data_IF_377325517634
#
_entry.id   IF_377325517634
#
_cell.length_a   1.000
_cell.length_b   1.000
_cell.length_c   1.000
_cell.angle_alpha   90.00
_cell.angle_beta   90.00
_cell.angle_gamma   90.00
#
_symmetry.space_group_name_H-M   'P 1'
#
loop_
_entity.id
_entity.type
_entity.pdbx_description
1 polymer ?
#
# COMPACT_ATOMS: atom_id res chain seq x y z
N UNK A 1 -1.66 -8.80 29.62
CA UNK A 1 -2.00 -7.46 28.64
C UNK A 1 -0.62 -7.46 27.61
N UNK A 2 -0.25 -7.51 26.63
CA UNK A 2 1.07 -7.76 25.52
C UNK A 2 1.42 -6.56 25.65
N UNK A 3 2.55 -6.38 26.18
CA UNK A 3 3.42 -5.50 26.09
C UNK A 3 4.64 -5.25 25.09
N UNK A 4 3.78 -4.22 23.86
CA UNK A 4 4.46 -3.68 23.33
C UNK A 4 5.97 -3.20 23.94
N UNK A 5 6.90 -3.53 22.45
CA UNK A 5 8.55 -2.99 23.03
C UNK A 5 8.71 -1.59 23.54
N UNK A 6 9.49 -1.36 23.95
CA UNK A 6 10.80 0.12 24.13
C UNK A 6 11.01 0.37 22.48
N UNK A 7 10.27 1.77 22.16
CA UNK A 7 10.79 2.11 21.07
C UNK A 7 9.80 2.12 19.74
N UNK A 8 8.64 1.21 20.24
CA UNK A 8 7.48 0.52 19.32
C UNK A 8 6.92 2.00 18.03
N UNK A 9 7.16 1.70 16.67
CA UNK A 9 6.72 2.38 15.84
C UNK A 9 5.24 2.95 16.18
N UNK A 10 4.88 3.74 16.53
CA UNK A 10 2.90 3.99 16.31
C UNK A 10 2.95 4.93 15.41
N UNK A 11 2.28 4.67 14.76
CA UNK A 11 1.91 6.06 13.65
C UNK A 11 0.79 5.81 12.71
N UNK A 12 0.17 6.84 11.65
CA UNK A 12 -0.31 6.10 10.30
C UNK A 12 0.07 6.32 9.21
N UNK A 13 -0.78 6.47 8.11
CA UNK A 13 -0.27 5.96 6.89
C UNK A 13 -0.88 6.88 6.13
N UNK A 14 -0.73 7.39 4.50
CA UNK A 14 -0.99 7.77 3.38
C UNK A 14 -0.88 7.68 2.28
N UNK A 15 -1.02 8.10 1.42
CA UNK A 15 -0.68 7.44 -0.04
C UNK A 15 -0.66 9.04 -0.97
N UNK A 16 0.84 9.78 -1.36
CA UNK A 16 0.69 11.12 -2.29
C UNK A 16 -0.53 11.09 -3.30
N UNK A 17 -0.81 9.96 -4.01
CA UNK A 17 -2.26 9.96 -5.14
C UNK A 17 -3.51 10.14 -4.10
N UNK A 18 -3.82 9.60 -2.83
CA UNK A 18 -5.21 9.74 -2.47
C UNK A 18 -5.01 10.58 -1.62
N UNK A 19 -3.97 11.69 -1.39
CA UNK A 19 -3.95 13.19 -0.64
C UNK A 19 -3.39 13.80 -0.66
N UNK A 20 -2.80 14.29 -1.85
CA UNK A 20 -1.91 15.53 -2.17
C UNK A 20 -2.58 16.26 -2.56
N UNK A 21 -3.35 15.68 -3.75
CA UNK A 21 -3.78 16.60 -4.59
C UNK A 21 -3.05 17.33 -5.53
N UNK A 22 -2.84 18.44 -5.99
CA UNK A 22 -2.33 19.59 -6.81
C UNK A 22 -1.66 18.96 -8.01
N UNK A 23 -2.51 18.30 -8.84
CA UNK A 23 -2.43 17.04 -9.62
C UNK A 23 -1.28 17.67 -10.88
N UNK A 24 -1.28 18.59 -11.35
CA UNK A 24 -0.19 19.72 -12.16
C UNK A 24 0.79 20.52 -11.46
N UNK A 25 0.72 20.93 -10.63
CA UNK A 25 1.27 21.63 -9.63
C UNK A 25 2.85 21.44 -9.66
N UNK A 26 3.80 22.40 -9.22
CA UNK A 26 5.13 22.27 -9.14
C UNK A 26 6.10 21.28 -9.85
N UNK A 27 5.50 21.45 -11.19
CA UNK A 27 5.91 20.70 -12.14
C UNK A 27 5.44 18.90 -12.43
N UNK A 28 4.53 18.75 -11.58
CA UNK A 28 4.30 17.55 -11.10
C UNK A 28 3.60 16.78 -12.87
N UNK A 29 4.05 15.95 -13.97
CA UNK A 29 3.67 14.69 -14.33
C UNK A 29 2.31 14.34 -13.91
N UNK A 30 1.48 13.42 -15.40
CA UNK A 30 0.53 12.46 -15.20
C UNK A 30 0.60 11.77 -15.01
N UNK A 31 0.41 10.32 -13.72
CA UNK A 31 0.57 9.38 -13.33
C UNK A 31 -0.85 8.45 -14.00
N UNK A 32 -0.66 7.12 -13.68
CA UNK A 32 -1.68 6.00 -13.89
C UNK A 32 -3.33 6.34 -13.38
N UNK A 33 -2.51 6.76 -11.81
CA UNK A 33 -3.84 7.09 -10.72
C UNK A 33 -4.91 8.50 -11.55
N UNK A 34 -4.12 9.61 -11.90
CA UNK A 34 -4.26 10.60 -12.11
C UNK A 34 -5.79 10.68 -13.41
N UNK A 35 -5.21 9.13 -14.11
CA UNK A 35 -6.52 9.25 -15.45
C UNK A 35 -7.29 8.21 -14.90
N UNK A 36 -7.63 7.41 -13.34
CA UNK A 36 -8.85 6.68 -12.83
C UNK A 36 -9.86 7.47 -12.35
N UNK A 37 -10.70 7.68 -13.70
CA UNK A 37 -12.29 8.68 -12.85
C UNK A 37 -12.77 7.86 -11.66
N UNK A 38 -13.59 8.56 -11.49
CA UNK A 38 -14.84 8.38 -10.63
C UNK A 38 -15.64 7.61 -11.15
N UNK A 39 -16.30 6.79 -10.78
CA UNK A 39 -18.08 5.89 -11.26
C UNK A 39 -17.44 4.71 -12.12
N UNK A 40 -18.39 4.58 -13.48
CA UNK A 40 -18.92 3.08 -14.11
C UNK A 40 -17.32 3.10 -14.42
N UNK A 41 -16.53 3.41 -15.03
CA UNK A 41 -15.19 3.42 -15.60
C UNK A 41 -14.11 2.89 -14.38
N UNK A 42 -14.45 3.55 -13.89
CA UNK A 42 -13.27 2.94 -12.71
C UNK A 42 -12.73 1.71 -12.45
N UNK A 43 -13.86 1.11 -12.28
CA UNK A 43 -13.17 -0.71 -12.08
C UNK A 43 -12.55 -0.94 -13.75
N UNK A 44 -13.05 -1.23 -14.54
CA UNK A 44 -12.68 -1.12 -15.91
C UNK A 44 -11.60 -0.92 -16.32
N UNK A 45 -11.14 0.24 -16.11
CA UNK A 45 -9.90 1.39 -16.19
C UNK A 45 -8.49 0.46 -15.19
N UNK A 46 -8.69 0.53 -13.85
CA UNK A 46 -8.34 0.23 -13.03
C UNK A 46 -7.51 -1.49 -12.97
N UNK A 47 -8.42 -2.18 -14.18
CA UNK A 47 -8.33 -3.65 -14.20
C UNK A 47 -7.21 -4.01 -15.88
N UNK A 48 -7.62 -2.54 -16.52
CA UNK A 48 -6.53 -2.73 -17.73
C UNK A 48 -7.65 -3.05 -19.25
N UNK A 49 -8.69 -3.09 -18.65
CA UNK A 49 -9.92 -3.33 -19.42
C UNK A 49 -10.54 -2.34 -20.64
N UNK A 50 -10.34 -1.56 -19.80
CA UNK A 50 -10.29 0.26 -20.37
C UNK A 50 -9.27 0.95 -20.53
N UNK A 51 -8.65 1.14 -21.96
CA UNK A 51 -7.15 1.76 -21.69
C UNK A 51 -7.78 3.24 -21.89
N UNK A 52 -7.20 4.21 -20.97
CA UNK A 52 -7.71 5.41 -21.02
C UNK A 52 -6.57 6.20 -20.25
N UNK A 53 -5.20 6.99 -21.34
CA UNK A 53 -4.32 7.70 -21.20
C UNK A 53 -4.50 8.95 -21.17
N UNK A 54 -5.56 9.58 -21.28
CA UNK A 54 -5.88 10.84 -21.75
C UNK A 54 -7.45 11.54 -20.13
N UNK A 55 -6.95 12.75 -20.19
CA UNK A 55 -8.78 12.89 -19.27
C UNK A 55 -9.15 13.36 -20.08
N UNK A 56 -10.53 13.33 -19.73
CA UNK A 56 -12.08 13.70 -20.34
C UNK A 56 -12.84 14.79 -19.03
N UNK A 57 -13.05 15.62 -19.74
CA UNK A 57 -13.40 16.97 -19.55
C UNK A 57 -14.80 16.55 -18.62
N UNK A 58 -15.76 15.54 -19.59
CA UNK A 58 -17.14 15.07 -18.71
C UNK A 58 -16.40 14.08 -17.50
N UNK A 59 -15.27 13.86 -17.28
CA UNK A 59 -15.60 12.70 -15.86
C UNK A 59 -14.85 13.58 -14.69
N UNK A 60 -14.95 13.41 -13.57
CA UNK A 60 -14.75 13.53 -12.39
C UNK A 60 -13.49 12.37 -12.21
N UNK A 61 -12.22 13.28 -11.55
CA UNK A 61 -11.24 12.68 -10.79
C UNK A 61 -10.45 13.15 -9.94
N UNK A 62 -10.81 12.06 -8.76
CA UNK A 62 -11.26 12.30 -7.23
C UNK A 62 -9.42 12.61 -6.84
N UNK A 63 -8.52 12.15 -7.44
CA UNK A 63 -7.05 12.22 -6.98
C UNK A 63 -6.45 13.71 -7.56
N UNK A 64 -7.30 14.21 -8.22
CA UNK A 64 -6.73 15.66 -8.69
C UNK A 64 -6.56 16.69 -7.80
N UNK A 65 -7.67 17.22 -7.00
CA UNK A 65 -6.81 17.48 -5.30
C UNK A 65 -7.16 16.80 -4.17
N UNK A 66 -7.83 15.78 -4.05
CA UNK A 66 -7.79 14.70 -3.17
C UNK A 66 -8.24 14.86 -1.78
N UNK A 67 -7.32 15.33 -1.00
CA UNK A 67 -7.76 16.18 -0.29
C UNK A 67 -6.80 17.79 0.36
N UNK A 68 -6.12 18.29 -0.55
CA UNK A 68 -5.21 18.95 -0.93
C UNK A 68 -4.00 18.83 0.65
N UNK A 69 -3.83 17.69 1.19
CA UNK A 69 -2.42 17.41 1.68
C UNK A 69 -0.71 17.94 1.07
N UNK A 70 -0.90 18.49 -0.29
CA UNK A 70 0.17 19.20 -0.78
C UNK A 70 0.24 20.38 -0.37
N UNK A 71 -0.67 21.21 -0.14
CA UNK A 71 -0.95 22.94 0.76
C UNK A 71 -1.00 22.94 2.15
N UNK A 72 -1.65 21.65 2.42
CA UNK A 72 -2.23 21.48 4.39
C UNK A 72 -1.22 20.87 5.08
N UNK A 73 -0.29 20.02 4.61
CA UNK A 73 0.74 19.06 5.04
C UNK A 73 1.23 19.65 6.36
N UNK A 74 1.75 20.66 6.85
CA UNK A 74 2.11 21.30 8.01
C UNK A 74 0.23 21.01 9.32
N UNK A 75 -0.69 21.43 9.01
CA UNK A 75 -1.61 21.67 9.59
C UNK A 75 -1.83 20.03 10.08
N UNK A 76 -1.65 19.22 8.75
CA UNK A 76 -2.40 17.81 9.03
C UNK A 76 -1.11 16.95 9.85
N UNK A 77 0.38 17.26 9.55
CA UNK A 77 1.18 16.56 10.51
C UNK A 77 1.39 17.78 11.77
N UNK A 78 0.82 18.25 12.02
CA UNK A 78 0.56 18.94 13.86
C UNK A 78 -0.44 18.49 14.53
N UNK A 79 -1.43 17.58 13.54
CA UNK A 79 -2.58 16.58 14.12
C UNK A 79 -1.69 15.29 14.26
N UNK A 80 -1.10 14.85 13.52
CA UNK A 80 -0.45 13.62 13.99
C UNK A 80 0.76 13.77 14.98
N UNK A 81 1.23 14.92 15.26
CA UNK A 81 2.11 14.99 16.26
C UNK A 81 1.25 15.21 17.82
N UNK A 82 0.16 15.98 17.90
CA UNK A 82 -1.07 15.84 18.62
C UNK A 82 -1.47 14.33 18.99
N UNK A 83 -1.35 13.66 18.25
CA UNK A 83 -1.75 12.28 18.73
C UNK A 83 -0.59 11.33 19.54
N UNK A 84 0.37 11.87 18.85
CA UNK A 84 1.36 11.29 19.67
C UNK A 84 2.31 10.47 18.70
N UNK A 85 1.90 10.75 17.25
CA UNK A 85 2.64 9.62 16.08
C UNK A 85 4.67 9.75 16.60
N UNK A 86 4.95 8.71 16.26
CA UNK A 86 6.38 8.65 16.32
C UNK A 86 6.93 7.77 14.78
N UNK A 87 5.92 7.74 13.84
CA UNK A 87 6.26 7.32 12.76
C UNK A 87 4.82 7.71 11.94
N UNK A 88 5.06 8.38 10.67
CA UNK A 88 4.56 8.43 9.63
C UNK A 88 4.95 8.03 8.23
N UNK A 89 4.00 7.50 7.69
CA UNK A 89 3.98 6.71 6.20
C UNK A 89 3.47 7.53 5.15
N UNK A 90 4.35 8.03 4.54
CA UNK A 90 3.38 8.58 2.93
C UNK A 90 4.19 7.70 1.75
N UNK A 91 3.83 8.56 0.30
CA UNK A 91 4.66 8.13 -0.55
C UNK A 91 5.65 9.08 -1.34
N UNK A 92 6.13 8.87 -2.19
CA UNK A 92 6.60 9.96 -2.83
C UNK A 92 5.88 9.74 -4.18
N UNK A 93 5.32 10.58 -4.82
CA UNK A 93 4.62 10.53 -6.02
C UNK A 93 5.74 11.01 -7.18
N UNK A 94 6.24 9.64 -8.16
CA UNK A 94 7.65 9.48 -9.11
C UNK A 94 7.41 10.69 -9.59
N UNK A 95 6.38 10.90 -10.19
CA UNK A 95 6.31 12.31 -11.20
C UNK A 95 6.67 13.87 -10.63
N UNK A 96 6.55 14.05 -9.43
CA UNK A 96 6.64 15.06 -8.81
C UNK A 96 8.50 15.68 -9.06
N UNK A 97 9.30 13.96 -9.27
CA UNK A 97 10.78 14.06 -9.13
C UNK A 97 11.00 14.09 -10.90
N UNK A 98 10.51 13.23 -11.44
CA UNK A 98 10.54 12.90 -12.78
C UNK A 98 9.12 12.78 -13.43
N UNK A 99 8.73 14.00 -14.23
CA UNK A 99 7.48 14.05 -14.91
C UNK A 99 6.82 13.49 -15.57
N UNK A 100 7.83 13.03 -16.82
CA UNK A 100 7.75 11.55 -17.56
C UNK A 100 8.61 10.52 -16.78
N UNK A 101 9.09 10.46 -16.09
CA UNK A 101 10.05 9.81 -15.71
C UNK A 101 11.12 8.80 -16.24
N UNK A 102 11.62 9.85 -17.15
CA UNK A 102 12.86 8.88 -18.19
C UNK A 102 13.75 9.82 -18.25
N UNK A 103 13.47 11.45 -17.82
CA UNK A 103 14.43 12.60 -17.30
C UNK A 103 15.66 11.81 -16.86
N UNK A 104 16.72 12.51 -17.28
CA UNK A 104 18.01 12.62 -16.87
C UNK A 104 18.41 12.98 -15.49
N UNK A 105 17.77 14.40 -14.88
CA UNK A 105 17.66 15.41 -14.04
C UNK A 105 16.28 15.81 -13.34
N UNK A 106 15.77 15.45 -11.95
CA UNK A 106 14.89 15.25 -11.30
C UNK A 106 14.28 17.04 -11.11
N UNK A 107 13.18 17.09 -11.19
CA UNK A 107 12.65 18.72 -10.76
C UNK A 107 13.05 18.94 -9.36
N UNK A 108 13.73 19.80 -9.36
CA UNK A 108 13.81 20.76 -8.15
C UNK A 108 12.41 21.01 -7.12
N UNK A 109 11.83 21.59 -7.44
CA UNK A 109 10.41 21.70 -7.27
C UNK A 109 9.85 20.45 -6.32
N UNK A 110 9.79 19.58 -6.92
CA UNK A 110 9.22 18.21 -6.63
C UNK A 110 9.94 17.73 -5.05
N UNK A 111 11.38 17.83 -5.54
CA UNK A 111 12.32 17.60 -4.17
C UNK A 111 12.22 18.66 -3.34
N UNK A 112 12.34 19.82 -3.59
CA UNK A 112 12.00 20.56 -2.59
C UNK A 112 10.76 20.47 -1.61
N UNK A 113 9.45 20.09 -1.98
CA UNK A 113 8.25 19.81 -1.62
C UNK A 113 8.80 18.95 -0.56
N UNK A 114 9.22 17.77 -1.00
CA UNK A 114 9.43 16.06 -0.47
C UNK A 114 10.38 16.43 1.00
N UNK A 115 11.25 17.36 0.88
CA UNK A 115 12.26 18.00 1.69
C UNK A 115 11.62 18.62 2.98
N UNK A 116 11.06 19.76 2.48
CA UNK A 116 9.89 20.74 3.44
C UNK A 116 9.06 19.67 4.46
N UNK A 117 8.23 18.60 3.59
CA UNK A 117 7.48 17.71 4.31
C UNK A 117 8.39 16.93 5.14
N UNK A 118 9.36 16.04 5.09
CA UNK A 118 10.05 15.79 5.63
C UNK A 118 10.86 16.21 6.83
N UNK A 119 11.24 17.40 6.37
CA UNK A 119 11.58 18.18 7.87
C UNK A 119 10.71 18.57 8.58
N UNK A 120 9.22 18.57 8.17
CA UNK A 120 8.10 19.42 8.74
C UNK A 120 7.95 17.83 9.92
N UNK A 121 8.40 16.76 9.27
CA UNK A 121 7.74 15.33 10.36
C UNK A 121 9.10 15.16 11.33
N UNK A 122 10.51 15.73 10.85
CA UNK A 122 11.68 15.76 12.02
C UNK A 122 11.01 16.43 13.03
N UNK A 123 10.81 18.11 12.74
CA UNK A 123 10.49 19.15 13.45
C UNK A 123 9.30 18.82 14.67
N UNK A 124 8.85 18.00 14.55
CA UNK A 124 7.98 17.14 15.36
C UNK A 124 8.18 15.52 15.90
N UNK A 125 9.31 15.43 16.04
CA UNK A 125 9.97 13.92 16.29
C UNK A 125 9.28 12.68 15.53
N UNK A 126 8.53 13.05 14.23
CA UNK A 126 8.04 11.80 13.71
C UNK A 126 9.00 11.12 12.65
N UNK A 127 9.33 9.69 12.54
CA UNK A 127 10.31 9.51 11.72
C UNK A 127 9.06 9.56 10.39
N UNK A 128 9.52 10.16 9.33
CA UNK A 128 9.32 9.38 7.82
C UNK A 128 9.11 8.24 7.78
N UNK A 129 8.23 7.50 6.89
CA UNK A 129 8.51 5.45 6.31
C UNK A 129 7.90 6.19 4.92
N UNK A 130 8.97 6.39 4.02
CA UNK A 130 8.57 6.43 2.77
C UNK A 130 8.51 5.15 1.88
N UNK A 131 7.02 5.39 0.77
CA UNK A 131 7.20 4.19 -0.12
C UNK A 131 7.55 5.12 -1.34
N UNK A 132 8.54 4.51 -2.49
CA UNK A 132 8.94 4.86 -3.63
C UNK A 132 7.64 4.90 -4.54
N UNK A 133 7.12 3.91 -4.75
CA UNK A 133 5.95 3.80 -6.02
C UNK A 133 4.87 3.69 -4.87
N UNK A 134 3.90 4.26 -4.88
CA UNK A 134 2.36 3.22 -4.38
C UNK A 134 1.42 3.83 -5.37
N UNK A 135 1.58 2.74 -6.48
CA UNK A 135 0.61 2.60 -7.70
C UNK A 135 0.54 3.42 -8.88
N UNK A 136 0.90 4.78 -8.36
CA UNK A 136 1.59 5.89 -9.18
C UNK A 136 2.23 6.19 -10.21
N UNK A 137 2.68 4.80 -11.24
CA UNK A 137 3.52 4.87 -12.66
C UNK A 137 3.42 6.74 -13.21
N UNK A 138 4.19 7.15 -13.55
CA UNK A 138 4.34 8.31 -14.31
C UNK A 138 3.50 7.93 -16.37
N UNK A 139 2.40 8.58 -16.50
CA UNK A 139 1.47 7.99 -17.67
C UNK A 139 2.45 7.96 -18.87
N UNK A 140 3.63 8.73 -19.46
CA UNK A 140 4.60 9.10 -20.15
C UNK A 140 5.20 7.45 -20.11
N UNK A 141 5.53 6.99 -18.95
CA UNK A 141 6.37 5.74 -19.27
C UNK A 141 5.52 4.34 -19.76
N UNK A 142 3.66 4.58 -19.27
CA UNK A 142 2.91 3.70 -19.88
C UNK A 142 2.61 3.57 -21.80
N UNK A 143 2.57 5.17 -21.94
CA UNK A 143 2.37 5.16 -23.56
C UNK A 143 3.88 5.08 -24.28
N UNK A 144 4.34 5.35 -23.78
CA UNK A 144 5.93 5.39 -24.53
C UNK A 144 6.80 3.75 -24.31
N UNK A 145 6.25 3.33 -23.41
CA UNK A 145 7.36 2.07 -22.86
C UNK A 145 6.35 0.92 -22.74
N UNK A 146 4.92 1.41 -22.38
CA UNK A 146 4.05 -0.04 -22.02
C UNK A 146 4.61 -0.37 -20.54
N UNK A 147 4.78 0.59 -19.51
CA UNK A 147 4.99 0.63 -17.85
C UNK A 147 6.50 -0.63 -18.15
N UNK A 148 5.88 -1.47 -16.90
CA UNK A 148 7.04 -2.30 -16.64
C UNK A 148 7.21 -3.90 -17.20
N UNK A 149 6.58 -3.54 -18.40
CA UNK A 149 6.46 -4.71 -19.54
C UNK A 149 8.15 -4.45 -20.02
N UNK A 150 8.28 -3.09 -20.01
CA UNK A 150 9.70 -2.67 -20.73
C UNK A 150 10.97 -3.32 -19.48
N UNK A 151 12.23 -3.28 -19.86
CA UNK A 151 13.29 -3.29 -19.00
C UNK A 151 13.56 -2.37 -18.80
N UNK A 152 13.71 -1.15 -19.40
CA UNK A 152 13.84 0.23 -19.07
C UNK A 152 13.64 0.64 -18.10
N UNK A 153 12.05 0.38 -17.54
CA UNK A 153 11.43 0.57 -16.58
C UNK A 153 12.16 0.06 -15.07
N UNK A 154 13.41 -0.45 -14.53
CA UNK A 154 14.32 -1.09 -14.20
C UNK A 154 15.40 0.16 -13.73
N UNK A 155 15.97 1.02 -15.06
CA UNK A 155 16.78 1.78 -15.40
C UNK A 155 16.30 3.26 -14.47
N UNK A 156 14.72 3.39 -14.98
CA UNK A 156 13.92 4.63 -14.81
C UNK A 156 13.83 4.38 -13.35
N UNK A 157 13.03 3.58 -12.73
CA UNK A 157 12.79 3.40 -11.22
C UNK A 157 14.20 3.81 -10.31
N UNK A 158 15.30 2.90 -10.84
CA UNK A 158 16.72 3.09 -9.97
C UNK A 158 17.16 4.46 -9.62
N UNK A 159 17.01 4.99 -10.85
CA UNK A 159 17.42 6.66 -11.16
C UNK A 159 16.80 7.51 -9.97
N UNK A 160 15.67 6.89 -10.27
CA UNK A 160 14.64 7.54 -9.52
C UNK A 160 14.68 7.07 -7.71
N UNK A 161 14.83 6.26 -7.38
CA UNK A 161 14.93 5.72 -6.13
C UNK A 161 16.89 6.28 -5.87
N UNK A 162 17.67 6.40 -6.15
CA UNK A 162 19.19 7.28 -6.19
C UNK A 162 18.97 8.01 -5.72
N UNK A 163 17.85 9.10 -6.55
CA UNK A 163 17.58 10.57 -6.16
C UNK A 163 16.90 10.64 -4.75
N UNK A 164 15.95 9.95 -4.69
CA UNK A 164 15.02 9.90 -3.56
C UNK A 164 15.90 9.50 -2.40
N UNK A 165 17.02 8.33 -2.17
CA UNK A 165 18.01 8.38 -1.33
C UNK A 165 18.95 9.61 -0.80
N UNK A 166 19.65 10.11 -1.91
CA UNK A 166 21.12 10.63 -1.77
C UNK A 166 19.88 12.34 -1.51
N UNK A 167 18.59 13.02 -1.89
CA UNK A 167 17.71 14.14 -1.48
C UNK A 167 17.71 14.06 -0.17
N UNK A 168 16.88 13.55 0.68
CA UNK A 168 16.43 12.80 1.98
C UNK A 168 17.16 11.83 3.34
N UNK A 169 18.53 12.23 2.33
CA UNK A 169 19.53 11.26 3.50
C UNK A 169 19.87 12.26 4.90
N UNK A 170 19.54 11.78 5.77
CA UNK A 170 19.61 12.28 7.12
C UNK A 170 18.14 12.22 7.78
N UNK A 171 17.23 12.90 6.70
CA UNK A 171 15.50 13.26 7.20
C UNK A 171 14.44 11.67 6.91
N UNK A 172 15.02 10.94 6.21
CA UNK A 172 14.39 9.59 5.35
C UNK A 172 15.28 8.25 5.92
N UNK A 173 15.10 7.35 6.92
CA UNK A 173 15.49 6.14 7.15
C UNK A 173 14.78 4.94 6.99
N UNK A 174 13.94 4.68 6.60
CA UNK A 174 12.59 3.62 6.20
C UNK A 174 12.38 3.48 5.22
N UNK A 175 12.11 2.81 4.08
CA UNK A 175 11.61 2.63 2.98
C UNK A 175 10.76 1.58 2.67
N UNK A 176 9.64 1.81 1.50
CA UNK A 176 9.45 0.61 0.77
C UNK A 176 9.47 1.20 -0.29
N UNK A 177 10.08 0.09 -1.76
CA UNK A 177 10.15 0.02 -2.88
C UNK A 177 8.60 0.11 -3.51
N UNK A 178 7.67 -0.93 -3.45
CA UNK A 178 6.59 -0.72 -4.10
C UNK A 178 5.13 -1.04 -2.92
N UNK A 179 4.64 -0.41 -2.64
CA UNK A 179 3.08 -0.88 -2.21
C UNK A 179 2.32 -1.97 -2.43
N UNK A 180 2.22 -2.56 -1.81
CA UNK A 180 1.11 -3.96 -2.49
C UNK A 180 1.67 -4.64 -3.73
N UNK A 181 3.35 -4.94 -3.91
CA UNK A 181 3.64 -5.33 -5.35
C UNK A 181 2.76 -6.29 -5.71
N UNK A 182 2.08 -7.27 -4.88
CA UNK A 182 1.46 -8.50 -5.66
C UNK A 182 0.11 -7.77 -6.46
N UNK A 183 -0.53 -6.73 -6.02
CA UNK A 183 -1.70 -5.79 -6.61
C UNK A 183 -1.71 -6.21 -7.98
N UNK A 184 -0.35 -6.06 -8.82
CA UNK A 184 -0.35 -6.31 -10.72
C UNK A 184 -0.90 -7.45 -10.94
N UNK A 185 -1.19 -8.57 -10.03
CA UNK A 185 -1.56 -9.78 -10.14
C UNK A 185 -3.11 -9.39 -10.63
N UNK A 186 -4.07 -8.44 -9.82
CA UNK A 186 -4.96 -8.48 -9.39
C UNK A 186 -5.86 -6.98 -9.98
N UNK A 187 -5.03 -6.13 -10.18
CA UNK A 187 -5.37 -4.80 -10.62
C UNK A 187 -4.07 -4.44 -11.76
N UNK A 188 -3.84 -5.23 -12.37
CA UNK A 188 -2.56 -4.68 -13.28
C UNK A 188 -2.68 -3.07 -13.72
N UNK A 189 -3.40 -2.39 -14.26
CA UNK A 189 -3.27 -1.07 -14.27
C UNK A 189 -2.94 -0.29 -13.30
N UNK A 190 -3.80 -0.54 -12.74
CA UNK A 190 -3.70 0.58 -11.21
C UNK A 190 -2.16 0.27 -10.83
N UNK A 191 -1.97 -1.30 -10.21
CA UNK A 191 -0.85 -1.94 -9.67
C UNK A 191 0.42 -1.41 -10.33
N UNK A 192 0.46 -1.50 -11.50
CA UNK A 192 1.58 -1.57 -12.63
C UNK A 192 1.52 -0.93 -13.76
N UNK A 193 0.70 -0.17 -14.51
CA UNK A 193 0.34 0.39 -15.30
C UNK A 193 0.21 -0.43 -16.74
N UNK A 194 -0.04 -1.43 -16.03
CA UNK A 194 -0.43 -2.87 -17.43
C UNK A 194 -1.55 -2.87 -18.35
N UNK A 195 -1.39 -2.68 -19.41
CA UNK A 195 -2.63 -2.86 -20.28
C UNK A 195 -2.66 -3.90 -21.20
N UNK A 196 -3.42 -4.58 -21.62
CA UNK A 196 -3.40 -5.77 -22.23
C UNK A 196 -3.91 -5.80 -23.56
N UNK A 197 -3.27 -6.23 -24.85
CA UNK A 197 -3.97 -6.03 -26.26
C UNK A 197 -4.82 -7.73 -25.83
N UNK A 198 -5.32 -7.76 -27.75
CA UNK A 198 -6.49 -8.86 -27.20
C UNK A 198 -5.59 -9.83 -27.79
N UNK A 199 -6.19 -10.70 -27.36
CA UNK A 199 -6.06 -12.32 -27.32
C UNK A 199 -4.47 -12.75 -26.65
N UNK A 200 -3.65 -11.67 -26.45
CA UNK A 200 -2.58 -11.37 -25.17
C UNK A 200 -2.65 -12.56 -23.95
N UNK A 201 -1.42 -13.22 -23.76
CA UNK A 201 -1.74 -14.01 -22.77
C UNK A 201 -1.06 -12.95 -21.25
N UNK A 202 -2.49 -12.50 -20.69
CA UNK A 202 -1.97 -11.37 -19.41
C UNK A 202 -1.34 -11.77 -18.32
N UNK A 203 -1.15 -13.34 -17.93
CA UNK A 203 -0.26 -13.96 -16.95
C UNK A 203 1.41 -14.01 -17.51
N UNK A 204 1.24 -14.30 -18.58
CA UNK A 204 2.77 -13.99 -19.42
C UNK A 204 3.37 -12.18 -19.34
N UNK A 205 2.80 -11.04 -19.62
CA UNK A 205 2.97 -9.94 -19.46
C UNK A 205 2.87 -9.52 -17.81
N UNK A 206 2.21 -9.65 -17.22
CA UNK A 206 1.92 -9.54 -15.43
C UNK A 206 3.48 -10.47 -14.75
N UNK A 207 3.82 -11.59 -15.07
CA UNK A 207 4.81 -11.98 -14.33
C UNK A 207 6.47 -11.54 -14.83
N UNK A 208 6.22 -11.26 -16.35
CA UNK A 208 7.59 -10.68 -17.03
C UNK A 208 7.43 -9.32 -15.93
N UNK A 209 6.60 -8.93 -16.17
CA UNK A 209 6.38 -7.42 -15.71
C UNK A 209 6.83 -7.16 -14.16
N UNK A 210 6.29 -8.47 -13.04
CA UNK A 210 7.13 -8.61 -11.75
C UNK A 210 8.01 -9.01 -11.88
N UNK A 211 8.83 -9.77 -12.74
CA UNK A 211 10.61 -9.50 -12.57
C UNK A 211 10.75 -8.30 -12.49
N UNK A 212 10.91 -7.66 -13.74
CA UNK A 212 11.15 -6.00 -13.63
C UNK A 212 11.05 -5.55 -12.19
N UNK A 213 9.69 -5.35 -11.64
CA UNK A 213 9.82 -4.84 -10.23
C UNK A 213 10.65 -5.52 -9.15
N UNK A 214 10.71 -6.91 -9.23
CA UNK A 214 11.45 -7.40 -8.09
C UNK A 214 13.13 -6.78 -8.58
N UNK A 215 13.73 -7.32 -9.66
CA UNK A 215 15.14 -6.73 -10.14
C UNK A 215 15.06 -4.80 -9.58
N UNK A 216 14.06 -4.29 -10.09
CA UNK A 216 14.50 -2.86 -9.46
C UNK A 216 14.13 -2.30 -8.03
N UNK A 217 13.32 -3.54 -7.59
CA UNK A 217 13.15 -3.13 -6.05
C UNK A 217 14.52 -3.94 -5.08
N UNK A 218 15.27 -4.90 -6.22
CA UNK A 218 16.87 -5.50 -5.34
C UNK A 218 17.62 -4.41 -5.56
N UNK A 219 17.51 -3.70 -6.73
CA UNK A 219 19.02 -3.10 -7.13
C UNK A 219 17.96 -1.53 -6.07
N UNK A 220 17.36 -1.65 -5.93
CA UNK A 220 16.83 0.28 -5.22
C UNK A 220 17.71 -0.24 -4.01
N UNK A 221 17.09 -1.51 -3.18
CA UNK A 221 18.00 -1.70 -1.96
C UNK A 221 19.41 -1.68 -1.23
N UNK A 222 20.26 -2.14 -2.94
CA UNK A 222 21.36 -2.32 -2.78
C UNK A 222 21.61 -0.76 -3.00
N UNK A 223 21.35 0.22 -3.94
CA UNK A 223 21.41 1.77 -4.06
C UNK A 223 20.87 2.30 -2.34
N UNK A 224 20.25 1.79 -1.53
CA UNK A 224 19.67 2.59 -0.44
C UNK A 224 20.84 2.45 0.43
N UNK A 225 21.00 1.02 0.64
CA UNK A 225 22.64 1.03 1.60
C UNK A 225 24.16 1.29 1.16
N UNK A 226 24.16 1.77 -0.21
CA UNK A 226 25.36 1.99 -0.49
C UNK A 226 25.45 3.96 -0.14
N UNK A 227 23.75 4.42 -0.77
CA UNK A 227 23.82 5.84 0.12
C UNK A 227 23.90 6.23 1.51
N UNK A 228 23.25 5.44 1.91
CA UNK A 228 23.54 5.15 3.57
C UNK A 228 23.32 4.08 4.43
N UNK A 229 24.10 3.22 5.10
CA UNK A 229 24.13 1.83 5.22
C UNK A 229 23.03 1.70 6.21
N UNK A 230 23.15 2.97 6.73
CA UNK A 230 21.65 3.03 8.57
C UNK A 230 20.14 2.80 7.44
N UNK A 231 20.33 2.73 6.48
CA UNK A 231 18.63 2.77 5.84
C UNK A 231 18.32 1.46 5.75
N UNK A 232 17.15 1.19 5.92
CA UNK A 232 16.27 0.05 6.30
C UNK A 232 15.15 0.34 5.34
N UNK A 233 15.22 -0.87 4.46
CA UNK A 233 14.25 -0.96 3.12
C UNK A 233 13.27 -2.26 3.74
N UNK A 234 11.65 -2.30 3.24
CA UNK A 234 11.14 -3.32 2.90
C UNK A 234 11.12 -3.48 2.09
N UNK A 235 9.94 -4.39 2.27
CA UNK A 235 8.60 -4.70 0.95
C UNK A 235 7.11 -4.90 1.30
N UNK A 236 6.22 -4.41 0.52
CA UNK A 236 5.05 -4.11 1.30
C UNK A 236 3.92 -5.17 0.50
N UNK A 237 2.94 -6.02 0.99
CA UNK A 237 2.51 -6.92 0.71
C UNK A 237 0.90 -6.50 0.88
N UNK A 238 0.28 -6.92 -0.21
CA UNK A 238 -1.55 -6.49 0.44
C UNK A 238 -1.61 -8.30 1.04
N UNK A 239 -1.74 -7.90 2.42
CA UNK A 239 -1.67 -9.34 3.27
C UNK A 239 -2.97 -9.60 3.39
N UNK A 240 -3.22 -10.74 4.53
CA UNK A 240 -4.59 -11.52 4.77
C UNK A 240 -4.31 -12.46 4.04
N UNK A 241 -4.19 -14.08 5.22
CA UNK A 241 -3.86 -15.44 4.28
C UNK A 241 -5.29 -15.52 3.89
N UNK A 242 -5.35 -17.05 2.97
CA UNK A 242 -6.26 -17.74 2.91
C UNK A 242 -6.80 -18.77 3.86
N UNK A 243 -7.98 -18.83 3.99
CA UNK A 243 -8.87 -20.14 4.91
C UNK A 243 -8.91 -21.21 3.89
N UNK A 244 -9.28 -22.35 4.10
CA UNK A 244 -9.91 -23.40 3.04
C UNK A 244 -11.27 -23.42 3.82
N UNK A 245 -12.18 -23.28 2.96
CA UNK A 245 -13.63 -23.35 3.11
C UNK A 245 -14.01 -24.24 3.85
N UNK A 246 -13.32 -25.37 3.66
CA UNK A 246 -14.07 -26.53 4.25
C UNK A 246 -12.58 -27.66 4.80
N UNK A 247 -12.70 -28.41 5.63
CA UNK A 247 -11.74 -29.44 5.72
C UNK A 247 -11.36 -30.61 4.55
N UNK A 248 -11.82 -30.16 3.62
CA UNK A 248 -11.67 -31.09 2.20
C UNK A 248 -10.32 -30.90 1.85
N UNK A 249 -9.29 -31.75 1.80
CA UNK A 249 -7.69 -31.88 0.95
C UNK A 249 -8.01 -30.54 -0.75
N UNK A 250 -8.84 -30.63 -1.22
CA UNK A 250 -9.14 -29.72 -2.25
C UNK A 250 -9.42 -28.28 -1.94
N UNK A 251 -9.91 -27.91 -1.27
CA UNK A 251 -9.93 -26.68 -0.37
C UNK A 251 -8.81 -26.34 0.15
N UNK A 252 -7.95 -27.09 0.81
CA UNK A 252 -6.86 -26.79 1.77
C UNK A 252 -5.75 -26.33 0.65
N UNK A 253 -5.60 -27.22 -0.54
CA UNK A 253 -4.91 -27.08 -1.38
C UNK A 253 -5.06 -26.13 -2.12
N UNK A 254 -6.45 -25.32 -2.43
CA UNK A 254 -6.59 -24.16 -3.31
C UNK A 254 -6.05 -23.19 -2.21
N UNK A 255 -6.59 -23.18 -1.48
CA UNK A 255 -6.06 -22.12 0.11
C UNK A 255 -4.20 -21.87 -0.15
N UNK A 256 -3.63 -22.81 -0.49
CA UNK A 256 -2.52 -22.96 -0.42
C UNK A 256 -1.68 -21.93 -1.49
N UNK A 257 -2.44 -22.79 -2.70
CA UNK A 257 -2.20 -22.12 -3.89
C UNK A 257 -2.31 -20.65 -3.96
N UNK A 258 -3.36 -19.95 -3.60
CA UNK A 258 -3.60 -18.72 -3.49
C UNK A 258 -2.77 -18.10 -2.62
N UNK A 259 -2.24 -18.52 -1.51
CA UNK A 259 -1.54 -17.78 -0.80
C UNK A 259 0.03 -17.64 -1.34
N UNK A 260 0.39 -18.78 -1.84
CA UNK A 260 1.64 -18.80 -2.47
C UNK A 260 2.01 -17.34 -3.65
N UNK A 261 0.58 -17.65 -4.21
CA UNK A 261 0.53 -16.53 -5.79
C UNK A 261 0.84 -15.30 -5.50
N UNK A 262 -0.11 -14.50 -4.18
CA UNK A 262 0.13 -13.39 -4.14
C UNK A 262 1.76 -13.31 -2.88
N UNK A 263 1.88 -14.43 -1.73
CA UNK A 263 3.37 -14.20 -1.18
C UNK A 263 5.08 -14.50 -2.26
N UNK A 264 4.38 -14.51 -3.87
CA UNK A 264 5.66 -15.37 -4.96
C UNK A 264 6.41 -13.96 -4.63
N UNK A 265 5.90 -12.54 -4.56
CA UNK A 265 6.94 -11.19 -4.39
C UNK A 265 7.75 -11.07 -3.80
N UNK A 266 7.24 -11.39 -1.93
CA UNK A 266 7.52 -11.13 -0.77
C UNK A 266 8.77 -12.52 -1.04
N UNK A 267 8.60 -13.44 -1.40
CA UNK A 267 9.74 -14.86 -1.17
C UNK A 267 10.77 -14.56 -1.57
N UNK A 268 10.71 -13.78 -3.48
CA UNK A 268 11.87 -13.17 -4.00
C UNK A 268 12.33 -12.14 -3.31
N UNK A 269 11.72 -10.92 -2.72
CA UNK A 269 12.26 -9.63 -2.04
C UNK A 269 13.08 -9.53 -0.89
N UNK A 270 12.48 -11.14 -0.10
CA UNK A 270 12.73 -11.64 1.50
C UNK A 270 13.91 -12.59 1.12
N UNK A 271 13.72 -13.36 0.53
CA UNK A 271 14.70 -15.05 0.04
C UNK A 271 16.02 -14.80 -0.71
N UNK A 272 15.25 -13.61 -1.86
CA UNK A 272 16.58 -13.34 -2.97
C UNK A 272 16.71 -14.91 -3.94
N UNK A 273 15.74 -15.34 -4.08
CA UNK A 273 15.24 -16.15 -4.99
C UNK A 273 13.86 -16.41 -5.45
N UNK A 274 13.52 -16.90 -6.60
CA UNK A 274 12.52 -17.66 -7.20
C UNK A 274 12.24 -18.66 -6.17
N UNK A 275 10.64 -18.79 -5.52
CA UNK A 275 10.36 -20.30 -5.04
C UNK A 275 10.30 -21.73 -5.64
N UNK A 276 10.74 -22.42 -5.49
CA UNK A 276 10.83 -23.75 -6.27
C UNK A 276 9.20 -23.76 -7.09
N UNK A 277 8.76 -23.63 -6.72
CA UNK A 277 7.24 -23.89 -7.25
C UNK A 277 6.91 -22.91 -7.99
N UNK A 278 7.12 -21.73 -8.53
CA UNK A 278 7.31 -21.00 -9.26
C UNK A 278 6.72 -21.46 -11.00
N UNK A 279 8.23 -22.69 -10.77
CA UNK A 279 8.41 -23.10 -12.44
C UNK A 279 7.14 -23.89 -12.70
N UNK A 280 6.56 -24.48 -11.70
CA UNK A 280 5.43 -25.40 -12.01
C UNK A 280 4.17 -24.45 -12.63
N UNK A 281 3.99 -23.20 -11.47
CA UNK A 281 3.43 -22.39 -12.03
C UNK A 281 3.14 -21.25 -13.56
N UNK A 282 4.18 -21.26 -13.87
CA UNK A 282 4.26 -20.73 -14.76
C UNK A 282 4.07 -21.74 -16.29
N UNK A 283 4.45 -22.89 -16.01
CA UNK A 283 4.44 -23.79 -16.86
C UNK A 283 2.92 -23.79 -17.49
N UNK A 284 1.91 -24.17 -16.12
CA UNK A 284 0.71 -24.49 -16.17
C UNK A 284 0.09 -22.87 -16.52
N UNK A 285 0.69 -21.98 -16.45
CA UNK A 285 -0.26 -20.50 -16.73
C UNK A 285 0.49 -20.70 -18.00
N UNK A 286 1.52 -21.02 -19.02
CA UNK A 286 2.49 -20.49 -20.21
C UNK A 286 2.81 -19.10 -20.19
N UNK A 287 3.81 -19.36 -19.25
CA UNK A 287 4.75 -18.00 -18.54
C UNK A 287 5.85 -18.18 -19.03
N UNK A 288 6.49 -17.72 -19.75
CA UNK A 288 8.40 -17.74 -19.64
C UNK A 288 8.81 -16.33 -19.33
N UNK A 289 9.20 -16.22 -18.15
CA UNK A 289 10.21 -15.34 -17.86
C UNK A 289 11.47 -15.47 -18.08
N UNK A 290 11.42 -13.86 -18.62
CA UNK A 290 13.03 -13.46 -19.76
C UNK A 290 13.84 -12.98 -18.38
N UNK A 291 14.57 -13.12 -18.56
CA UNK A 291 15.89 -13.08 -17.07
C UNK A 291 16.93 -12.58 -18.24
N UNK A 292 17.49 -11.20 -17.61
CA UNK A 292 19.49 -11.17 -17.96
C UNK A 292 20.30 -11.78 -17.34
N UNK A 293 21.96 -12.03 -17.82
CA UNK A 293 22.64 -12.25 -17.56
C UNK A 293 22.69 -11.23 -15.79
N UNK A 294 22.64 -11.68 -14.55
CA UNK A 294 22.91 -11.63 -13.75
C UNK A 294 22.21 -11.04 -13.14
N UNK A 295 20.34 -11.31 -13.17
CA UNK A 295 19.66 -10.85 -12.38
C UNK A 295 19.01 -11.88 -11.26
N UNK A 296 19.64 -13.10 -11.27
CA UNK A 296 19.53 -14.08 -10.15
C UNK A 296 20.94 -13.50 -8.93
N UNK A 297 21.80 -13.03 -9.31
CA UNK A 297 22.58 -11.62 -8.16
C UNK A 297 22.23 -10.73 -7.83
N UNK A 298 21.26 -9.80 -8.70
CA UNK A 298 20.65 -8.85 -8.05
C UNK A 298 19.72 -8.99 -7.07
N UNK A 299 19.09 -9.85 -7.61
CA UNK A 299 17.94 -10.60 -6.47
C UNK A 299 18.50 -10.84 -4.89
N UNK A 300 19.73 -11.31 -4.64
CA UNK A 300 19.99 -11.36 -3.67
C UNK A 300 20.20 -10.02 -2.38
N UNK A 301 20.42 -9.15 -3.52
CA UNK A 301 20.14 -8.00 -2.33
C UNK A 301 18.53 -7.45 -2.00
N UNK A 302 18.27 -8.49 -0.77
CA UNK A 302 17.02 -8.29 -0.21
C UNK A 302 16.89 -7.41 1.42
N UNK A 303 15.96 -7.23 1.10
CA UNK A 303 14.70 -6.80 2.01
C UNK A 303 15.28 -6.78 3.41
N UNK A 304 15.03 -5.61 4.79
CA UNK A 304 15.25 -5.38 5.90
C UNK A 304 14.43 -6.04 6.50
N UNK A 305 13.36 -5.72 6.36
CA UNK A 305 11.89 -6.14 6.96
C UNK A 305 10.92 -6.14 5.90
N UNK A 306 10.21 -7.49 6.61
CA UNK A 306 8.49 -7.64 5.48
C UNK A 306 7.65 -6.70 6.39
N UNK A 307 7.30 -6.01 5.26
CA UNK A 307 5.82 -5.01 5.79
C UNK A 307 4.58 -5.65 5.20
N UNK A 308 3.51 -4.83 5.50
CA UNK A 308 2.07 -5.78 4.69
C UNK A 308 1.07 -4.45 4.84
N UNK A 309 0.08 -4.49 4.59
CA UNK A 309 -1.19 -4.03 4.80
C UNK A 309 -1.91 -5.11 5.42
N UNK A 310 -2.56 -4.89 6.35
CA UNK A 310 -3.95 -6.51 7.03
C UNK A 310 -5.00 -5.33 6.97
N UNK A 311 -6.35 -5.44 6.25
CA UNK A 311 -8.07 -5.23 6.22
C UNK A 311 -8.55 -6.89 6.76
N UNK A 312 -8.79 -7.21 5.75
CA UNK A 312 -9.12 -8.72 6.21
C UNK A 312 -8.76 -10.27 5.83
N UNK A 313 -8.95 -11.47 6.30
CA UNK A 313 -8.66 -12.68 6.07
C UNK A 313 -9.35 -12.88 4.70
N UNK A 314 -9.07 -13.97 3.87
CA UNK A 314 -9.38 -14.41 2.93
C UNK A 314 -10.32 -15.81 2.90
N UNK A 315 -11.15 -16.03 2.10
CA UNK A 315 -11.42 -17.64 2.25
C UNK A 315 -11.50 -18.52 0.37
N UNK A 316 -11.01 -19.86 0.68
CA UNK A 316 -10.97 -19.96 -1.24
C UNK A 316 -11.18 -21.72 -0.68
N UNK A 317 -11.98 -22.12 -1.88
CA UNK A 317 -12.59 -23.46 -1.91
C UNK A 317 -11.97 -24.06 -3.44
N UNK A 318 -11.88 -25.43 -3.63
CA UNK A 318 -11.97 -25.89 -5.27
C UNK A 318 -12.94 -25.36 -6.13
N UNK A 319 -14.20 -25.28 -5.95
CA UNK A 319 -15.18 -25.14 -5.98
C UNK A 319 -15.66 -23.34 -6.53
N UNK A 320 -14.64 -22.74 -5.92
CA UNK A 320 -14.87 -20.96 -6.03
C UNK A 320 -14.18 -20.65 -7.95
N UNK A 321 -15.57 -19.69 -8.17
CA UNK A 321 -16.12 -19.37 -9.25
C UNK A 321 -16.33 -17.30 -9.72
N UNK A 322 -16.35 -17.19 -10.75
CA UNK A 322 -16.46 -15.99 -10.48
C UNK A 322 -17.94 -15.37 -9.71
N UNK A 323 -18.98 -16.36 -9.88
CA UNK A 323 -20.31 -15.99 -9.86
C UNK A 323 -20.42 -16.49 -8.04
N UNK A 324 -19.27 -16.79 -7.67
CA UNK A 324 -19.57 -17.23 -6.22
C UNK A 324 -18.23 -16.66 -4.90
N UNK A 325 -17.97 -15.75 -5.55
CA UNK A 325 -16.14 -14.67 -5.25
C UNK A 325 -17.56 -13.59 -4.66
N UNK A 326 -16.49 -12.55 -4.13
CA UNK A 326 -17.16 -11.39 -3.34
C UNK A 326 -16.38 -10.43 -4.41
N UNK A 327 -17.65 -9.37 -5.19
CA UNK A 327 -16.91 -8.71 -6.13
C UNK A 327 -16.49 -7.11 -5.73
N UNK A 328 -16.42 -7.38 -4.46
CA UNK A 328 -16.00 -6.17 -3.47
C UNK A 328 -14.18 -5.83 -2.95
N UNK A 329 -13.83 -6.92 -3.61
CA UNK A 329 -12.43 -7.22 -3.18
C UNK A 329 -11.64 -7.32 -4.73
N UNK A 330 -10.35 -6.62 -4.76
CA UNK A 330 -9.56 -6.67 -6.02
C UNK A 330 -8.97 -7.91 -5.71
N UNK A 331 -8.63 -9.05 -4.51
CA UNK A 331 -8.03 -10.06 -4.42
C UNK A 331 -9.79 -11.13 -4.33
N UNK A 332 -9.64 -11.61 -5.10
CA UNK A 332 -11.26 -12.95 -5.25
C UNK A 332 -11.03 -13.43 -4.02
N UNK A 333 -12.00 -13.63 -3.32
CA UNK A 333 -12.02 -14.34 -2.28
C UNK A 333 -13.59 -14.90 -2.22
N UNK A 334 -14.00 -16.05 -1.43
CA UNK A 334 -15.27 -16.38 -0.43
C UNK A 334 -15.18 -15.67 0.11
N UNK A 335 -17.28 -15.81 0.78
CA UNK A 335 -17.30 -15.04 2.03
C UNK A 335 -17.37 -16.18 3.10
N UNK A 336 -16.52 -15.79 4.00
CA UNK A 336 -16.31 -16.82 5.00
C UNK A 336 -16.93 -16.83 6.17
N UNK A 337 -17.91 -17.78 6.20
CA UNK A 337 -19.29 -17.84 6.77
C UNK A 337 -19.20 -17.44 8.49
N UNK A 338 -17.83 -17.51 9.05
CA UNK A 338 -17.69 -17.74 10.56
C UNK A 338 -17.67 -16.42 10.84
N UNK A 339 -17.15 -15.65 10.33
CA UNK A 339 -16.64 -13.92 10.52
C UNK A 339 -17.66 -12.86 10.24
N UNK A 340 -17.98 -12.06 10.65
CA UNK A 340 -18.70 -10.55 10.40
C UNK A 340 -17.84 -9.43 9.48
N UNK A 341 -18.41 -9.02 8.09
CA UNK A 341 -17.86 -8.54 7.35
C UNK A 341 -18.88 -7.11 7.52
N UNK A 342 -17.95 -6.17 7.24
CA UNK A 342 -17.79 -4.41 7.08
C UNK A 342 -19.12 -4.14 5.86
N UNK A 343 -19.27 -3.21 6.01
CA UNK A 343 -20.33 -2.40 4.36
C UNK A 343 -19.99 -2.89 3.72
N UNK A 344 -18.33 -2.45 3.55
CA UNK A 344 -18.08 -3.15 1.88
C UNK A 344 -17.89 -4.61 2.00
N UNK A 345 -18.15 -5.92 2.41
CA UNK A 345 -18.05 -6.62 2.60
C UNK A 345 -16.60 -7.00 2.89
N UNK A 346 -15.48 -6.33 3.90
CA UNK A 346 -14.41 -7.13 4.31
C UNK A 346 -14.58 -7.76 5.58
N UNK A 347 -14.12 -8.93 5.60
CA UNK A 347 -14.19 -9.75 7.12
C UNK A 347 -13.34 -9.08 8.15
N UNK A 348 -14.01 -8.85 9.39
CA UNK A 348 -13.82 -8.67 10.61
C UNK A 348 -13.07 -9.62 10.93
N UNK A 349 -11.48 -9.91 11.02
CA UNK A 349 -10.55 -11.18 11.80
C UNK A 349 -9.27 -10.64 12.44
N UNK A 350 -9.77 -10.13 13.20
CA UNK A 350 -8.35 -9.58 14.37
C UNK A 350 -7.24 -11.53 14.39
N UNK A 351 -8.18 -12.75 14.67
CA UNK A 351 -7.19 -13.18 14.54
C UNK A 351 -6.84 -13.69 13.64
N UNK A 352 -7.13 -13.67 12.22
CA UNK A 352 -6.54 -13.35 11.17
C UNK A 352 -5.47 -12.68 10.65
N UNK A 353 -5.02 -11.80 11.65
CA UNK A 353 -3.65 -10.72 12.07
C UNK A 353 -2.54 -11.50 12.30
N UNK A 354 -3.30 -12.34 13.72
CA UNK A 354 -1.86 -12.89 14.39
C UNK A 354 -1.65 -14.29 13.59
N UNK A 355 -2.44 -14.61 12.82
CA UNK A 355 -2.20 -15.86 12.09
C UNK A 355 -1.36 -15.35 11.09
N UNK A 356 -1.34 -14.71 10.16
CA UNK A 356 -0.69 -13.64 8.95
C UNK A 356 1.17 -13.36 9.44
N UNK A 357 0.46 -13.02 10.51
CA UNK A 357 2.08 -12.55 11.11
C UNK A 357 2.99 -13.65 11.81
N UNK A 358 1.85 -15.06 12.35
CA UNK A 358 3.03 -15.96 12.59
C UNK A 358 3.25 -16.49 11.37
N UNK A 359 2.68 -16.65 10.49
CA UNK A 359 2.96 -17.44 8.64
C UNK A 359 4.12 -16.78 7.99
N UNK A 360 4.19 -15.42 7.96
CA UNK A 360 5.05 -14.62 7.87
C UNK A 360 6.55 -14.73 8.54
N UNK A 361 6.61 -14.92 9.46
CA UNK A 361 7.42 -14.63 10.25
C UNK A 361 8.65 -16.24 10.47
N UNK A 362 7.18 -17.00 10.33
CA UNK A 362 7.74 -18.98 10.13
C UNK A 362 8.53 -18.57 8.56
N UNK A 363 8.20 -17.91 7.46
CA UNK A 363 8.57 -18.14 6.49
C UNK A 363 9.93 -17.46 6.41
N UNK A 364 9.93 -16.01 6.83
CA UNK A 364 10.73 -15.21 6.21
C UNK A 364 11.94 -14.76 7.16
N UNK A 365 11.58 -15.10 8.30
CA UNK A 365 12.92 -15.23 9.42
C UNK A 365 13.51 -13.17 9.48
N UNK A 366 12.62 -12.72 9.47
CA UNK A 366 12.68 -11.05 9.11
C UNK A 366 12.09 -10.36 10.00
N UNK A 367 12.17 -9.20 10.70
CA UNK A 367 11.12 -8.36 11.07
C UNK A 367 10.07 -7.61 10.54
N UNK A 368 8.64 -7.82 10.99
CA UNK A 368 7.43 -7.06 10.39
C UNK A 368 7.33 -6.07 11.04
N UNK A 369 6.79 -5.35 10.26
CA UNK A 369 6.12 -4.32 9.87
C UNK A 369 4.15 -4.01 9.51
N UNK A 370 3.19 -3.77 10.48
CA UNK A 370 1.88 -3.74 9.96
C UNK A 370 1.68 -1.68 9.38
N UNK A 371 1.91 -1.85 8.07
CA UNK A 371 2.04 -0.86 7.09
C UNK A 371 1.02 -0.50 6.94
N UNK A 372 -0.29 -0.68 7.02
CA UNK A 372 -1.55 -0.58 7.12
C UNK A 372 -2.59 -1.37 8.10
N UNK A 373 -3.45 -0.95 8.16
CA UNK A 373 -4.68 -1.97 8.89
C UNK A 373 -5.89 -0.38 9.15
N UNK A 374 -6.94 -0.69 8.72
CA UNK A 374 -8.35 0.10 9.48
C UNK A 374 -9.53 -0.83 8.83
N UNK A 375 -10.53 0.38 9.29
CA UNK A 375 -11.87 0.21 8.68
C UNK A 375 -12.43 1.38 8.05
N UNK A 376 -12.86 0.93 6.98
CA UNK A 376 -13.44 1.88 5.92
C UNK A 376 -15.23 1.65 6.36
N UNK A 377 -15.55 3.11 6.58
CA UNK A 377 -16.79 2.71 7.02
C UNK A 377 -17.44 4.45 6.94
N UNK A 378 -18.64 4.51 6.49
CA UNK A 378 -19.41 6.05 6.69
C UNK A 378 -19.58 6.59 8.30
N UNK A 379 -18.83 7.86 8.19
CA UNK A 379 -18.93 8.24 9.35
C UNK A 379 -20.56 9.30 9.67
N UNK A 380 -21.00 9.56 10.36
CA UNK A 380 -22.03 10.32 10.31
C UNK A 380 -21.53 11.65 11.64
N UNK A 381 -22.00 13.10 11.27
CA UNK A 381 -21.49 13.95 12.06
C UNK A 381 -23.42 14.24 13.12
N UNK A 382 -23.35 13.79 14.39
CA UNK A 382 -24.15 14.02 15.20
C UNK A 382 -24.78 15.76 15.53
N UNK A 383 -26.28 16.15 16.07
CA UNK A 383 -26.20 17.45 16.13
C UNK A 383 -25.46 18.02 16.95
N UNK A 384 -24.20 17.60 17.65
CA UNK A 384 -23.75 18.51 18.03
C UNK A 384 -22.70 18.57 17.67
N UNK A 385 -22.54 18.07 16.23
CA UNK A 385 -21.17 18.57 15.56
C UNK A 385 -19.77 17.29 15.48
N UNK A 386 -20.38 16.51 16.38
CA UNK A 386 -19.54 15.26 16.51
C UNK A 386 -19.42 14.52 15.94
N UNK A 387 -18.33 13.64 15.45
CA UNK A 387 -18.41 11.81 15.16
C UNK A 387 -17.88 10.46 16.20
N UNK A 388 -19.04 9.93 16.29
CA UNK A 388 -18.51 8.59 17.69
C UNK A 388 -18.38 7.46 16.73
N UNK A 389 -17.42 7.42 16.54
CA UNK A 389 -16.98 6.52 15.34
C UNK A 389 -16.28 5.12 16.61
N UNK A 390 -17.46 4.77 17.32
CA UNK A 390 -17.24 3.70 18.08
C UNK A 390 -16.80 2.20 17.62
N UNK A 391 -17.32 2.43 16.45
CA UNK A 391 -17.08 0.93 15.21
C UNK A 391 -16.18 0.99 14.94
N UNK A 392 -14.73 2.24 14.52
CA UNK A 392 -13.36 2.08 14.33
C UNK A 392 -12.55 1.84 15.41
N UNK A 393 -13.12 2.11 16.41
CA UNK A 393 -12.72 1.90 17.97
C UNK A 393 -12.16 0.65 18.22
N UNK A 394 -13.67 -0.44 18.27
CA UNK A 394 -13.62 -1.31 18.26
C UNK A 394 -13.11 -2.48 17.64
N UNK A 395 -12.65 -1.50 16.24
CA UNK A 395 -12.28 -2.88 15.04
C UNK A 395 -10.46 -2.59 15.22
N UNK A 396 -9.88 -1.41 15.60
CA UNK A 396 -8.69 -1.42 15.84
C UNK A 396 -7.84 -1.65 17.06
N UNK A 397 -9.13 -1.74 18.11
CA UNK A 397 -8.52 -2.01 19.08
C UNK A 397 -8.58 -3.94 19.00
N UNK A 398 -9.38 -4.24 18.32
CA UNK A 398 -9.21 -5.71 18.43
C UNK A 398 -7.81 -6.66 17.66
N UNK A 399 -8.03 -5.61 16.55
CA UNK A 399 -6.50 -5.69 15.72
C UNK A 399 -5.39 -5.56 16.54
N UNK A 400 -5.09 -4.67 17.27
CA UNK A 400 -3.94 -3.95 17.84
C UNK A 400 -3.75 -4.74 19.38
N UNK A 401 -4.61 -5.64 19.42
CA UNK A 401 -4.63 -6.50 20.64
C UNK A 401 -3.70 -8.20 20.00
N UNK A 402 -4.57 -8.26 19.08
CA UNK A 402 -4.10 -9.14 18.12
C UNK A 402 -3.03 -9.15 17.47
N UNK A 403 -2.25 -8.29 17.53
CA UNK A 403 -0.99 -7.54 16.93
C UNK A 403 -0.10 -7.98 18.47
N UNK A 404 -0.57 -7.16 19.47
CA UNK A 404 0.30 -7.87 21.07
C UNK A 404 0.77 -9.20 21.09
N UNK A 405 -0.82 -10.24 21.02
CA UNK A 405 -0.69 -11.32 20.91
C UNK A 405 0.60 -12.38 19.98
N UNK A 406 0.55 -11.59 18.64
CA UNK A 406 1.91 -12.37 18.36
C UNK A 406 3.41 -12.02 18.64
N UNK A 407 3.07 -10.42 19.11
CA UNK A 407 4.90 -10.06 20.28
C UNK A 407 4.78 -11.01 21.12
N UNK A 408 3.69 -10.99 21.88
CA UNK A 408 3.94 -12.24 22.70
C UNK A 408 4.43 -13.79 22.21
N UNK A 409 3.70 -14.45 20.63
CA UNK A 409 4.31 -15.60 20.04
C UNK A 409 5.68 -15.31 20.20
N UNK A 410 6.41 -14.05 20.13
CA UNK A 410 7.63 -13.67 19.68
C UNK A 410 8.17 -12.99 18.32
N UNK A 411 7.05 -12.58 18.48
CA UNK A 411 7.55 -11.72 16.52
C UNK A 411 7.81 -10.37 16.76
N UNK A 412 9.20 -10.43 15.79
CA UNK A 412 9.87 -9.06 16.25
C UNK A 412 8.84 -8.14 15.34
N UNK A 413 7.93 -6.82 15.88
CA UNK A 413 7.24 -6.08 14.90
C UNK A 413 7.77 -4.92 15.54
N UNK A 414 8.06 -4.12 14.45
CA UNK A 414 8.98 -3.20 14.43
C UNK A 414 8.18 -1.87 14.80
N UNK A 415 6.72 -1.63 14.34
CA UNK A 415 5.38 -0.85 13.99
C UNK A 415 4.63 -1.04 13.16
N UNK A 416 3.55 -0.14 13.85
CA UNK A 416 2.24 0.00 13.37
C UNK A 416 1.76 1.15 12.74
N UNK A 417 1.14 1.90 11.28
CA UNK A 417 0.55 2.80 10.85
C UNK A 417 -0.70 1.87 10.33
N UNK A 418 -1.80 3.14 11.11
CA UNK A 418 -3.05 2.98 10.77
C UNK A 418 -3.24 3.63 9.41
N UNK A 419 -4.18 2.62 8.66
CA UNK A 419 -4.34 3.64 7.30
C UNK A 419 -5.14 4.89 7.12
N UNK A 420 -5.19 5.66 6.11
CA UNK A 420 -5.85 6.76 6.19
C UNK A 420 -5.96 7.30 7.80
N UNK A 421 -4.69 7.84 8.40
CA UNK A 421 -5.11 8.24 9.30
C UNK A 421 -5.46 9.67 9.24
N UNK A 422 -5.66 10.66 8.27
CA UNK A 422 -6.46 11.84 8.22
C UNK A 422 -7.71 11.16 6.62
N UNK A 423 -8.63 11.22 6.93
CA UNK A 423 -9.51 10.46 5.52
C UNK A 423 -9.18 11.02 4.52
N UNK A 424 -9.06 10.34 3.14
CA UNK A 424 -8.59 10.69 2.03
C UNK A 424 -9.60 9.47 1.40
N UNK A 425 -9.06 9.63 -0.32
CA UNK A 425 -9.76 9.25 -1.66
C UNK A 425 -9.70 8.17 -1.44
N UNK A 426 -10.56 6.71 -1.22
CA UNK A 426 -10.45 5.20 -1.36
C UNK A 426 -9.97 5.19 -2.43
N UNK A 427 -8.41 4.51 -2.49
CA UNK A 427 -8.06 3.64 -3.61
C UNK A 427 -9.07 2.67 -4.45
N UNK A 428 -9.99 2.10 -3.32
CA UNK A 428 -10.75 1.10 -4.19
C UNK A 428 -12.16 1.32 -5.06
N UNK A 429 -12.98 2.57 -4.62
CA UNK A 429 -13.71 2.96 -4.88
C UNK A 429 -13.73 4.62 -5.48
N UNK A 430 -13.03 5.45 -5.07
CA UNK A 430 -13.13 6.56 -5.74
C UNK A 430 -13.84 7.76 -4.62
N UNK A 431 -14.01 7.29 -3.65
CA UNK A 431 -14.98 7.73 -2.98
C UNK A 431 -14.76 8.57 -1.71
N UNK A 432 -14.94 9.72 -0.83
CA UNK A 432 -14.15 10.20 0.29
C UNK A 432 -15.62 9.27 1.44
N UNK A 433 -16.64 9.37 0.82
CA UNK A 433 -17.53 8.54 2.30
C UNK A 433 -16.93 7.30 2.93
N UNK A 434 -16.24 6.89 2.16
CA UNK A 434 -15.42 5.02 2.90
C UNK A 434 -14.63 6.05 3.69
N UNK A 435 -14.34 6.22 4.71
CA UNK A 435 -13.68 6.94 5.74
C UNK A 435 -12.87 5.82 6.57
N UNK A 436 -11.78 6.31 6.58
CA UNK A 436 -10.69 5.66 7.32
C UNK A 436 -10.38 5.94 8.80
N UNK A 437 -10.20 7.38 8.77
CA UNK A 437 -9.46 8.63 9.44
C UNK A 437 -9.69 8.66 10.85
N UNK A 438 -8.66 9.11 11.70
CA UNK A 438 -8.95 9.49 13.20
C UNK A 438 -9.65 11.44 12.84
N UNK A 439 -9.59 11.64 11.76
CA UNK A 439 -9.47 12.67 11.74
C UNK A 439 -10.64 13.06 10.31
N UNK A 440 -11.28 13.51 10.67
CA UNK A 440 -12.43 14.14 8.89
C UNK A 440 -11.87 15.24 8.37
N UNK A 441 -12.28 15.00 6.84
CA UNK A 441 -11.98 15.90 6.04
C UNK A 441 -13.39 16.31 5.45
N UNK A 442 -14.18 17.37 5.77
CA UNK A 442 -15.04 17.94 4.94
C UNK A 442 -15.35 17.83 3.79
N UNK A 443 -15.25 16.69 2.68
CA UNK A 443 -15.06 16.76 1.38
C UNK A 443 -16.47 15.39 1.24
N UNK A 444 -17.06 15.35 -0.21
CA UNK A 444 -17.94 14.51 -0.43
C UNK A 444 -17.59 13.34 -1.69
N UNK A 445 -18.32 12.73 -2.23
CA UNK A 445 -17.74 11.75 -2.78
C UNK A 445 -18.09 12.75 -4.55
N UNK A 446 -18.44 13.90 -4.65
CA UNK A 446 -18.89 14.80 -5.86
C UNK A 446 -17.11 15.82 -5.68
N UNK A 447 -16.74 15.92 -4.47
CA UNK A 447 -15.45 16.93 -4.32
C UNK A 447 -15.98 18.21 -3.69
N UNK A 448 -17.07 18.39 -3.25
CA UNK A 448 -17.83 19.45 -2.38
C UNK A 448 -17.21 19.37 -1.16
N UNK A 449 -16.79 20.41 -0.81
CA UNK A 449 -16.78 20.55 0.52
C UNK A 449 -15.56 21.72 1.22
N UNK A 450 -15.41 22.08 2.46
CA UNK A 450 -14.40 23.16 2.84
C UNK A 450 -12.98 22.39 3.08
N UNK A 451 -12.89 21.16 2.70
CA UNK A 451 -11.47 20.67 3.26
C UNK A 451 -10.89 20.92 4.83
N UNK A 452 -11.85 21.27 5.28
CA UNK A 452 -11.43 21.24 7.39
C UNK A 452 -11.50 20.34 7.66
N UNK A 453 -10.40 20.07 8.44
CA UNK A 453 -9.82 18.61 9.24
C UNK A 453 -11.18 18.86 10.58
N UNK A 454 -11.74 17.85 11.42
CA UNK A 454 -12.01 17.98 12.44
C UNK A 454 -11.68 16.27 13.07
N UNK A 455 -11.47 16.30 14.43
CA UNK A 455 -11.34 14.99 15.37
C UNK A 455 -11.80 14.23 15.33
N UNK A 456 -12.19 13.02 15.24
CA UNK A 456 -12.90 12.04 15.48
C UNK A 456 -12.76 11.60 17.26
N UNK A 457 -14.06 10.91 17.79
CA UNK A 457 -13.63 10.11 18.90
C UNK A 457 -12.57 9.37 18.95
N UNK A 458 -12.37 8.95 17.32
CA UNK A 458 -11.32 7.86 17.41
C UNK A 458 -9.70 8.54 17.24
N UNK A 459 -9.30 9.29 17.51
CA UNK A 459 -8.90 10.14 17.62
C UNK A 459 -8.06 10.87 18.30
N UNK A 460 -9.20 10.71 19.91
CA UNK A 460 -8.44 11.03 21.50
C UNK A 460 -8.36 9.46 21.67
N UNK A 461 -9.00 8.20 21.49
CA UNK A 461 -8.79 6.97 22.00
C UNK A 461 -7.47 6.51 21.07
N UNK A 462 -6.83 6.76 19.95
CA UNK A 462 -5.53 6.75 19.50
C UNK A 462 -4.24 7.21 20.21
N UNK A 463 -4.78 8.63 19.93
CA UNK A 463 -4.05 9.53 21.30
C UNK A 463 -3.58 8.71 23.12
N UNK A 464 -4.82 7.69 23.28
CA UNK A 464 -3.94 7.33 24.61
C UNK A 464 -3.68 6.24 24.95
N UNK A 465 -3.57 5.51 23.19
CA UNK A 465 -3.24 4.19 23.12
C UNK A 465 -1.68 4.31 22.49
N UNK A 466 -1.45 5.03 22.11
CA UNK A 466 0.23 5.64 21.97
C UNK A 466 1.10 6.20 23.20
N UNK A 467 -0.07 6.90 24.00
CA UNK A 467 1.13 7.53 25.06
C UNK A 467 0.91 6.23 26.22
N UNK A 468 0.07 5.48 25.92
CA UNK A 468 0.20 4.01 26.70
C UNK A 468 1.15 2.95 26.42
N UNK A 469 2.06 3.36 25.18
CA UNK A 469 2.38 2.40 24.64
C UNK A 469 1.48 0.82 24.37
N UNK A 470 0.19 1.25 23.78
CA UNK A 470 0.01 0.01 23.48
C UNK A 470 -1.18 -0.81 24.86
N UNK A 471 -0.49 -0.39 25.71
CA UNK A 471 -1.31 -0.64 27.08
C UNK A 471 -2.74 -0.48 27.65
N UNK A 472 -3.50 0.67 28.14
CA UNK A 472 -4.48 1.06 27.34
C UNK A 472 -5.43 1.21 26.15
N UNK A 473 -6.13 0.48 26.13
CA UNK A 473 -7.34 -0.25 25.07
C UNK A 473 -8.47 0.23 24.92
N UNK A 474 -9.04 0.40 26.43
CA UNK A 474 -10.10 0.83 27.00
C UNK A 474 -11.22 2.39 25.95
#
# INVERSE_FOLDING_TARGET
MATFPQGFLWGGALAANQSEGAYLEGGKGLTTVDTIPHGAHRLPVKLGLEKRFELRDDEFYPSHEAIDFYHRYKEDIALMAEMGFSVFRTSIAWSRLFPKGDEQEPNQEGIAFYRSLFEECKKHHIEPLVTLCHFDVPMHLVTEYGSWRNRKMVEFFTRYARTCFEAFDGLVKYWLTFNEINIMLHSPFSGAGLVFEEGENQDQVKYQAAHHELIASALATKIAHEVNPQNQVGCMLAGGNFYPYSCKPQDVWMALEKDRENLFFIDVQARGAYPVWAARVFREKGVTVVKEAGDDEILQNTVDFVSFSYYASRCASAEMNANNTNAANIVKSLKNPHIQASEWGWGIDPLGLRITMNMMYDRYQKPLFLVENGLGARDEIDANGEINDDYRISYLREHIKAMGDAIEDGIPVMGYTSWGCIDLVSASTGEMSKRYGFVYVDRDDAGHGTLARKRKKSFWWYKKVIASNGEDLA
#
